data_IF_020006506590
#
_entry.id   IF_020006506590
#
_cell.length_a   1.000
_cell.length_b   1.000
_cell.length_c   1.000
_cell.angle_alpha   90.00
_cell.angle_beta   90.00
_cell.angle_gamma   90.00
#
_symmetry.space_group_name_H-M   'P 1'
#
loop_
_entity.id
_entity.type
_entity.pdbx_description
1 polymer ?
#
# COMPACT_ATOMS: atom_id res chain seq x y z
N UNK A 1 42.46 13.92 49.96
CA UNK A 1 41.09 14.21 48.35
C UNK A 1 40.42 12.61 48.55
N UNK A 2 39.32 13.39 48.89
CA UNK A 2 38.31 12.03 49.36
C UNK A 2 37.56 12.00 47.99
N UNK A 3 38.24 10.24 47.81
CA UNK A 3 37.80 9.54 46.66
C UNK A 3 35.91 9.39 46.10
N UNK A 4 35.49 9.18 47.30
CA UNK A 4 33.88 8.82 47.64
C UNK A 4 32.89 10.48 46.74
N UNK A 5 33.67 11.75 47.26
CA UNK A 5 32.98 13.01 46.79
C UNK A 5 33.31 13.24 45.65
N UNK A 6 34.61 12.46 44.70
CA UNK A 6 35.21 13.04 43.08
C UNK A 6 33.84 11.38 42.72
N UNK A 7 33.59 10.32 43.01
CA UNK A 7 32.56 9.42 42.08
C UNK A 7 31.69 9.77 42.27
N UNK A 8 30.66 11.05 43.96
CA UNK A 8 29.26 11.05 43.33
C UNK A 8 29.27 12.53 42.60
N UNK A 9 30.40 13.72 42.38
CA UNK A 9 30.22 14.12 41.03
C UNK A 9 30.27 13.64 39.80
N UNK A 10 30.75 12.60 39.72
CA UNK A 10 31.01 11.90 38.20
C UNK A 10 29.97 11.13 37.76
N UNK A 11 29.22 10.79 38.70
CA UNK A 11 28.08 9.71 38.84
C UNK A 11 26.88 10.96 38.41
N UNK A 12 26.92 12.23 38.80
CA UNK A 12 25.66 12.68 38.94
C UNK A 12 25.87 13.93 37.70
N UNK A 13 27.26 14.16 36.94
CA UNK A 13 27.53 14.64 35.37
C UNK A 13 26.89 13.35 34.35
N UNK A 14 27.39 12.10 34.89
CA UNK A 14 26.53 11.13 34.02
C UNK A 14 25.71 10.98 33.60
N UNK A 15 24.26 10.96 35.06
CA UNK A 15 22.99 11.08 34.83
C UNK A 15 22.45 12.44 34.14
N UNK A 16 23.42 13.53 34.78
CA UNK A 16 23.18 14.98 34.11
C UNK A 16 22.90 14.55 32.46
N UNK A 17 24.35 13.92 32.04
CA UNK A 17 24.54 13.69 30.65
C UNK A 17 23.80 12.97 29.67
N UNK A 18 23.38 12.13 30.71
CA UNK A 18 21.78 10.98 29.87
C UNK A 18 20.73 11.28 29.90
N UNK A 19 20.02 12.85 30.76
CA UNK A 19 18.93 13.34 30.42
C UNK A 19 18.86 14.26 29.46
N UNK A 20 19.88 15.02 29.11
CA UNK A 20 20.54 15.90 28.39
C UNK A 20 20.21 15.40 26.83
N UNK A 21 20.63 13.82 26.89
CA UNK A 21 20.72 13.68 25.58
C UNK A 21 19.30 13.08 25.01
N UNK A 22 18.52 13.11 26.35
CA UNK A 22 17.02 12.35 25.81
C UNK A 22 16.44 13.33 25.58
N UNK A 23 16.62 15.20 26.37
CA UNK A 23 15.81 16.05 25.55
C UNK A 23 16.15 17.02 24.34
N UNK A 24 17.48 16.25 24.30
CA UNK A 24 17.88 16.86 22.50
C UNK A 24 18.12 16.13 21.61
N UNK A 25 17.10 14.41 21.39
CA UNK A 25 16.66 13.77 20.17
C UNK A 25 16.03 15.33 19.76
N UNK A 26 16.30 15.07 18.24
CA UNK A 26 15.73 16.36 17.65
C UNK A 26 14.41 15.98 16.91
N UNK A 27 13.64 16.30 17.10
CA UNK A 27 12.32 16.47 16.83
C UNK A 27 12.06 16.67 15.32
N UNK A 28 12.73 15.75 14.72
CA UNK A 28 12.14 16.01 13.39
C UNK A 28 10.73 15.02 13.63
N UNK A 29 10.21 15.93 14.03
CA UNK A 29 8.46 16.40 14.22
C UNK A 29 8.92 17.14 12.40
N UNK A 30 8.59 16.20 11.22
CA UNK A 30 8.24 16.92 10.04
C UNK A 30 6.76 17.82 10.48
N UNK A 31 6.96 19.47 10.39
CA UNK A 31 5.80 20.14 10.27
C UNK A 31 4.21 19.60 10.86
N UNK A 32 4.35 19.99 11.77
CA UNK A 32 2.88 19.25 12.58
C UNK A 32 1.75 19.97 12.68
N UNK A 33 1.49 20.91 11.32
CA UNK A 33 0.39 21.21 10.99
C UNK A 33 -0.33 21.13 10.00
N UNK A 34 0.38 19.73 9.26
CA UNK A 34 0.02 18.90 8.32
C UNK A 34 -0.52 17.45 8.31
N UNK A 35 -0.02 17.30 9.66
CA UNK A 35 -0.23 15.84 9.81
C UNK A 35 -1.36 15.38 11.32
N UNK A 36 -2.35 16.61 11.59
CA UNK A 36 -3.63 16.05 12.51
C UNK A 36 -4.42 15.76 11.94
N UNK A 37 -4.31 14.88 10.86
CA UNK A 37 -5.29 14.13 9.89
C UNK A 37 -6.27 13.42 11.12
N UNK A 38 -7.58 13.79 11.27
CA UNK A 38 -8.50 13.32 11.47
C UNK A 38 -9.48 12.02 10.90
N UNK A 39 -9.20 12.19 10.04
CA UNK A 39 -10.21 11.22 9.08
C UNK A 39 -8.34 10.43 8.11
N UNK A 40 -9.41 9.17 7.57
CA UNK A 40 -8.55 8.48 7.11
C UNK A 40 -9.19 7.86 5.18
N UNK A 41 -8.88 7.19 4.59
CA UNK A 41 -9.56 7.19 3.38
C UNK A 41 -8.64 6.06 2.86
N UNK A 42 -9.33 4.69 1.92
CA UNK A 42 -8.41 4.06 0.93
C UNK A 42 -8.40 4.59 -0.65
N UNK A 43 -7.33 4.32 -1.15
CA UNK A 43 -6.95 4.70 -2.73
C UNK A 43 -6.54 3.72 -3.31
N UNK A 44 -7.44 3.27 -4.03
CA UNK A 44 -7.88 1.85 -4.99
C UNK A 44 -7.44 2.35 -6.40
N UNK A 45 -6.79 1.43 -6.54
CA UNK A 45 -6.02 2.05 -8.39
C UNK A 45 -6.35 0.38 -8.30
N UNK A 46 -6.62 0.44 -10.14
CA UNK A 46 -7.26 -0.78 -10.94
C UNK A 46 -6.69 -0.56 -11.79
N UNK A 47 -5.72 -1.73 -12.41
CA UNK A 47 -6.16 -2.22 -13.85
C UNK A 47 -6.00 -2.89 -14.67
N UNK A 48 -6.85 -2.44 -16.06
CA UNK A 48 -7.98 -3.34 -16.64
C UNK A 48 -7.88 -2.97 -18.09
N UNK A 49 -7.65 -3.34 -18.69
CA UNK A 49 -7.40 -3.07 -20.59
C UNK A 49 -8.69 -3.80 -20.96
N UNK A 50 -9.53 -4.84 -20.61
CA UNK A 50 -10.54 -5.27 -21.74
C UNK A 50 -12.08 -4.69 -20.68
N UNK A 51 -11.63 -3.67 -19.71
CA UNK A 51 -13.01 -3.79 -18.75
C UNK A 51 -13.79 -4.92 -18.01
N UNK A 52 -13.39 -5.14 -16.73
CA UNK A 52 -14.04 -6.02 -15.89
C UNK A 52 -14.78 -5.32 -14.43
N UNK A 53 -15.80 -4.98 -14.60
CA UNK A 53 -16.59 -4.86 -12.92
C UNK A 53 -16.16 -5.64 -12.12
N UNK A 54 -15.38 -5.13 -10.84
CA UNK A 54 -15.26 -5.93 -9.73
C UNK A 54 -15.67 -4.95 -8.78
N UNK A 55 -15.52 -5.32 -7.36
CA UNK A 55 -15.74 -4.63 -5.95
C UNK A 55 -14.78 -5.32 -5.23
N UNK A 56 -13.90 -4.11 -4.67
CA UNK A 56 -12.28 -4.47 -3.45
C UNK A 56 -13.24 -4.17 -2.18
N UNK A 57 -13.00 -5.16 -1.08
CA UNK A 57 -12.87 -4.95 -0.19
C UNK A 57 -11.89 -5.02 1.19
N UNK A 58 -11.65 -4.17 2.15
CA UNK A 58 -10.75 -4.25 2.69
C UNK A 58 -11.34 -4.34 4.33
N UNK A 59 -10.15 -4.53 5.27
CA UNK A 59 -10.13 -4.57 6.63
C UNK A 59 -9.32 -4.25 7.57
N UNK A 60 -10.09 -3.52 8.63
CA UNK A 60 -9.25 -3.12 9.97
C UNK A 60 -9.38 -4.22 10.81
N UNK A 61 -8.10 -4.65 11.33
CA UNK A 61 -8.03 -5.69 12.60
C UNK A 61 -7.31 -4.65 13.46
N UNK A 62 -7.95 -4.92 14.74
CA UNK A 62 -7.47 -3.88 16.13
C UNK A 62 -6.02 -5.17 16.30
N UNK A 63 -5.04 -4.22 16.61
CA UNK A 63 -3.82 -5.11 17.12
C UNK A 63 -3.96 -4.76 18.99
N UNK A 64 -3.66 -6.03 19.20
CA UNK A 64 -3.80 -5.73 20.89
C UNK A 64 -1.88 -5.68 21.71
N UNK A 65 -1.98 -5.01 22.49
CA UNK A 65 -0.20 -5.37 23.26
C UNK A 65 -0.21 -4.23 24.06
N UNK A 66 0.65 -3.65 24.65
CA UNK A 66 0.94 -3.37 26.29
C UNK A 66 0.77 -1.45 25.38
N UNK A 67 0.22 -0.62 26.44
CA UNK A 67 -0.11 0.83 25.65
C UNK A 67 -0.96 1.17 24.53
N UNK A 68 -1.81 0.27 23.95
CA UNK A 68 -2.77 -0.36 23.28
C UNK A 68 -4.14 -0.05 24.14
N UNK A 69 -5.17 0.14 23.52
CA UNK A 69 -6.82 0.15 23.65
C UNK A 69 -6.56 -0.95 23.26
N UNK A 70 -7.44 -2.23 24.03
CA UNK A 70 -8.30 -3.42 23.46
C UNK A 70 -9.60 -3.37 23.85
N UNK A 71 -10.44 -2.62 23.14
CA UNK A 71 -12.08 -3.01 23.60
C UNK A 71 -12.23 -3.34 22.03
N UNK A 72 -11.67 -4.09 21.14
CA UNK A 72 -12.57 -4.63 20.31
C UNK A 72 -13.57 -3.68 18.77
N UNK A 73 -12.89 -2.78 18.97
CA UNK A 73 -13.69 -1.23 18.10
C UNK A 73 -13.07 -1.31 16.71
N UNK A 74 -13.21 -1.96 15.80
CA UNK A 74 -12.90 -1.92 14.49
C UNK A 74 -13.65 -0.92 13.51
N UNK A 75 -12.83 -0.29 12.40
CA UNK A 75 -13.24 1.00 11.69
C UNK A 75 -14.47 0.48 11.02
N UNK A 76 -14.97 0.85 10.28
CA UNK A 76 -15.93 0.31 8.95
C UNK A 76 -15.22 0.62 7.70
N UNK A 77 -14.55 -0.26 6.92
CA UNK A 77 -14.00 0.07 5.74
C UNK A 77 -15.00 0.41 4.63
N UNK A 78 -14.70 0.95 3.62
CA UNK A 78 -15.01 0.92 2.42
C UNK A 78 -14.98 -0.03 1.54
N UNK A 79 -16.42 -0.38 0.47
CA UNK A 79 -15.94 -1.12 -0.41
C UNK A 79 -15.64 0.29 -2.03
N UNK A 80 -14.60 0.07 -2.62
CA UNK A 80 -15.09 0.62 -3.87
C UNK A 80 -14.54 -0.40 -5.15
N UNK A 81 -15.81 -0.03 -6.17
CA UNK A 81 -16.53 -0.74 -7.14
C UNK A 81 -15.67 0.22 -8.60
N UNK A 82 -15.57 -0.71 -9.59
CA UNK A 82 -15.18 -0.52 -10.81
C UNK A 82 -16.56 -1.03 -11.68
N UNK A 83 -16.70 -0.39 -12.73
CA UNK A 83 -17.41 -1.08 -13.71
C UNK A 83 -17.09 -0.93 -15.09
N UNK A 84 -17.71 -1.78 -15.74
CA UNK A 84 -16.98 -2.56 -17.22
C UNK A 84 -16.44 -1.17 -17.96
N UNK A 85 -16.83 -0.37 -17.86
CA UNK A 85 -16.45 1.02 -18.86
C UNK A 85 -15.59 1.51 -18.47
N UNK A 86 -15.03 1.36 -17.14
CA UNK A 86 -13.48 1.84 -16.54
C UNK A 86 -12.34 1.10 -17.28
N UNK A 87 -11.64 1.46 -18.15
CA UNK A 87 -10.73 0.66 -18.92
C UNK A 87 -9.15 1.01 -18.44
N UNK A 88 -8.26 0.31 -18.45
CA UNK A 88 -7.02 1.21 -18.10
C UNK A 88 -6.96 1.47 -16.82
N UNK A 89 -5.86 2.66 -16.47
CA UNK A 89 -5.64 2.59 -15.13
C UNK A 89 -6.49 3.77 -14.45
N UNK A 90 -7.66 2.87 -13.64
CA UNK A 90 -8.51 3.74 -13.09
C UNK A 90 -8.03 4.00 -11.66
N UNK A 91 -8.33 5.28 -10.73
CA UNK A 91 -8.17 5.04 -9.12
C UNK A 91 -9.00 6.05 -8.87
N UNK A 92 -9.71 5.22 -7.36
CA UNK A 92 -10.94 5.84 -6.75
C UNK A 92 -10.79 6.09 -5.22
N UNK A 93 -11.33 6.85 -4.40
CA UNK A 93 -10.66 6.70 -2.66
C UNK A 93 -12.05 6.60 -2.74
N UNK A 94 -12.81 6.83 -1.00
CA UNK A 94 -13.43 6.22 -0.33
C UNK A 94 -12.96 6.37 1.44
N UNK A 95 -13.83 7.03 1.81
CA UNK A 95 -13.65 7.37 3.45
C UNK A 95 -13.29 5.58 4.20
N UNK A 96 -12.86 5.96 5.59
CA UNK A 96 -12.86 4.88 6.79
C UNK A 96 -13.83 5.50 7.34
N UNK A 97 -14.73 5.06 7.73
CA UNK A 97 -15.71 4.78 9.22
C UNK A 97 -15.72 5.04 10.31
N UNK A 98 -14.99 5.41 11.53
CA UNK A 98 -14.29 5.50 12.55
C UNK A 98 -15.76 4.70 13.68
N UNK A 99 -15.70 3.96 14.68
CA UNK A 99 -16.51 4.00 15.54
C UNK A 99 -16.71 5.02 16.58
N UNK A 100 -17.89 5.06 17.00
CA UNK A 100 -17.81 5.93 18.35
C UNK A 100 -16.63 5.34 19.50
N UNK A 101 -15.57 5.95 19.93
CA UNK A 101 -14.70 5.61 20.79
C UNK A 101 -15.17 5.37 22.14
N UNK A 102 -14.89 4.76 23.32
CA UNK A 102 -15.18 4.61 24.76
C UNK A 102 -14.39 4.79 25.47
N UNK A 103 -13.64 5.29 24.93
CA UNK A 103 -11.98 5.25 26.38
C UNK A 103 -10.79 6.28 25.01
N UNK A 104 -9.85 7.13 26.08
CA UNK A 104 -8.73 7.68 25.29
C UNK A 104 -7.83 6.83 25.19
N UNK A 105 -6.93 6.86 24.15
CA UNK A 105 -5.68 6.19 24.14
C UNK A 105 -5.42 6.23 22.92
N UNK A 106 -4.51 5.19 22.64
CA UNK A 106 -3.84 4.52 21.48
C UNK A 106 -4.78 3.39 20.77
N UNK A 107 -4.84 3.38 20.02
CA UNK A 107 -5.76 1.84 18.99
C UNK A 107 -4.59 1.81 17.50
N UNK A 108 -4.62 0.63 17.60
CA UNK A 108 -3.96 0.51 16.56
C UNK A 108 -4.43 -0.78 15.92
N UNK A 109 -4.31 -0.91 14.62
CA UNK A 109 -4.80 -1.67 13.38
C UNK A 109 -3.37 -2.36 12.40
N UNK A 110 -4.01 -3.19 11.89
CA UNK A 110 -3.42 -3.45 11.06
C UNK A 110 -4.34 -3.54 9.74
N UNK A 111 -4.47 -2.80 8.60
CA UNK A 111 -4.90 -2.43 7.55
C UNK A 111 -4.88 -3.54 6.18
N UNK A 112 -5.38 -3.98 5.32
CA UNK A 112 -5.04 -5.00 4.57
C UNK A 112 -6.43 -5.30 3.13
N UNK A 113 -6.08 -5.31 2.23
CA UNK A 113 -7.11 -5.56 1.06
C UNK A 113 -7.50 -7.11 1.55
N UNK A 114 -8.84 -7.73 1.12
CA UNK A 114 -9.15 -8.96 0.49
C UNK A 114 -8.35 -9.57 -0.37
N UNK A 115 -8.29 -10.92 -0.21
CA UNK A 115 -7.55 -11.38 -1.27
C UNK A 115 -8.37 -12.01 -2.23
N UNK A 116 -9.39 -11.54 -2.13
CA UNK A 116 -10.86 -12.42 -3.08
C UNK A 116 -11.68 -11.09 -3.79
N UNK A 117 -11.50 -11.04 -5.19
CA UNK A 117 -12.03 -9.84 -5.75
C UNK A 117 -13.78 -10.24 -5.78
N UNK A 118 -14.71 -9.40 -5.76
CA UNK A 118 -15.95 -9.56 -6.16
C UNK A 118 -16.87 -9.19 -7.73
N UNK A 119 -16.88 -9.71 -8.55
CA UNK A 119 -17.05 -11.37 -8.90
C UNK A 119 -15.73 -12.06 -8.27
N UNK A 120 -15.88 -12.74 -8.02
CA UNK A 120 -14.38 -13.62 -7.76
C UNK A 120 -14.05 -14.21 -9.04
N UNK A 121 -12.64 -13.91 -9.67
CA UNK A 121 -11.77 -14.43 -10.58
C UNK A 121 -11.28 -15.67 -10.04
N UNK A 122 -11.39 -16.74 -11.23
CA UNK A 122 -10.35 -17.67 -10.95
C UNK A 122 -9.54 -17.80 -11.61
N UNK A 123 -8.28 -17.74 -10.91
CA UNK A 123 -6.84 -17.51 -12.11
C UNK A 123 -6.99 -18.82 -13.21
N UNK A 124 -6.81 -19.01 -14.24
CA UNK A 124 -6.06 -19.87 -15.06
C UNK A 124 -5.67 -19.34 -16.47
N UNK A 125 -5.80 -20.29 -17.27
CA UNK A 125 -4.51 -20.07 -18.34
C UNK A 125 -5.28 -18.90 -18.97
N UNK A 126 -6.46 -18.34 -19.10
CA UNK A 126 -7.11 -16.94 -19.96
C UNK A 126 -7.28 -15.85 -19.41
N UNK A 127 -7.50 -15.76 -17.58
CA UNK A 127 -8.08 -15.27 -16.86
C UNK A 127 -6.72 -14.79 -15.66
N UNK A 128 -6.33 -14.30 -14.88
CA UNK A 128 -5.83 -13.73 -14.22
C UNK A 128 -5.73 -12.57 -13.27
N UNK A 129 -6.04 -12.45 -11.97
CA UNK A 129 -6.57 -11.23 -10.89
C UNK A 129 -5.42 -11.09 -10.02
N UNK A 130 -4.58 -10.10 -10.16
CA UNK A 130 -3.11 -9.85 -9.75
C UNK A 130 -3.48 -8.94 -8.27
N UNK A 131 -3.85 -9.50 -7.27
CA UNK A 131 -4.31 -8.66 -5.98
C UNK A 131 -3.39 -8.04 -5.09
N UNK A 132 -3.21 -6.83 -4.23
CA UNK A 132 -2.74 -6.32 -3.67
C UNK A 132 -2.47 -7.37 -2.56
N UNK A 133 -0.80 -6.89 -2.23
CA UNK A 133 -0.25 -7.58 -0.82
C UNK A 133 0.15 -6.66 0.15
N UNK A 134 -0.34 -5.03 -0.07
CA UNK A 134 0.19 -4.09 0.57
C UNK A 134 -0.48 -4.46 2.11
N UNK A 135 0.04 -3.63 2.85
CA UNK A 135 0.10 -4.16 4.61
C UNK A 135 0.12 -2.60 5.15
N UNK A 136 -0.68 -1.99 5.82
CA UNK A 136 -0.72 -0.80 6.34
C UNK A 136 -0.74 -0.89 8.12
N UNK A 137 -0.01 -0.93 8.62
CA UNK A 137 -0.03 -0.15 9.95
C UNK A 137 -1.24 0.91 10.32
N UNK A 138 -1.77 1.42 11.14
CA UNK A 138 -2.71 2.24 11.89
C UNK A 138 -2.78 2.85 12.99
N UNK A 139 -2.56 3.72 13.35
CA UNK A 139 -2.28 4.60 14.68
C UNK A 139 -3.16 5.47 15.18
N UNK A 140 -4.36 5.27 15.37
CA UNK A 140 -5.05 5.74 15.90
C UNK A 140 -5.22 6.51 17.20
N UNK A 141 -4.95 8.06 17.61
CA UNK A 141 -4.75 8.77 18.92
C UNK A 141 -6.10 9.28 19.13
N UNK A 142 -7.07 8.92 20.42
CA UNK A 142 -8.04 9.33 20.86
C UNK A 142 -7.78 10.15 22.04
N UNK A 143 -8.61 11.35 21.93
CA UNK A 143 -8.40 12.03 23.89
C UNK A 143 -9.24 12.19 24.19
N UNK A 144 -10.04 12.83 25.50
CA UNK A 144 -11.09 12.60 25.87
C UNK A 144 -11.37 14.37 25.86
N UNK A 145 -11.92 14.71 24.90
CA UNK A 145 -12.58 16.18 24.37
C UNK A 145 -13.22 17.08 25.12
N UNK A 146 -14.09 17.82 26.05
CA UNK A 146 -15.30 17.99 26.60
C UNK A 146 -16.24 16.78 26.90
N UNK A 147 -15.24 15.47 27.47
CA UNK A 147 -16.35 14.33 27.90
C UNK A 147 -16.63 13.79 26.49
N UNK A 148 -15.89 13.64 25.16
CA UNK A 148 -16.10 12.82 24.07
C UNK A 148 -14.93 12.76 23.72
N UNK A 149 -14.71 11.52 23.12
CA UNK A 149 -13.36 10.97 22.93
C UNK A 149 -13.73 11.35 21.40
N UNK A 150 -12.42 11.89 20.90
CA UNK A 150 -12.95 12.52 19.59
C UNK A 150 -10.86 11.94 19.32
N UNK A 151 -10.90 12.00 18.13
CA UNK A 151 -9.55 11.46 17.16
C UNK A 151 -8.81 12.79 17.36
N UNK A 152 -7.77 12.73 17.74
CA UNK A 152 -6.77 13.64 17.39
C UNK A 152 -5.62 13.73 16.72
N UNK A 153 -5.35 12.58 16.07
CA UNK A 153 -4.20 12.39 15.38
C UNK A 153 -4.60 10.65 14.62
N UNK A 154 -3.72 10.57 13.39
CA UNK A 154 -3.92 9.46 12.51
C UNK A 154 -2.34 9.49 12.04
N UNK A 155 -1.85 8.10 12.24
CA UNK A 155 -0.49 8.02 11.96
C UNK A 155 -0.43 6.61 11.15
N UNK A 156 0.03 6.47 9.56
CA UNK A 156 -0.30 5.26 8.77
C UNK A 156 1.89 5.28 8.49
N UNK A 157 1.50 4.03 8.50
CA UNK A 157 2.96 3.17 7.97
C UNK A 157 2.40 2.15 7.15
N UNK A 158 3.46 2.12 6.26
CA UNK A 158 3.38 0.97 4.70
C UNK A 158 3.97 -0.05 5.39
N UNK A 159 3.53 -1.66 5.88
CA UNK A 159 4.68 -2.47 6.01
C UNK A 159 4.89 -3.17 5.12
N UNK A 160 3.92 -3.55 3.82
CA UNK A 160 4.52 -4.37 2.82
C UNK A 160 4.15 -3.61 1.62
N UNK A 161 4.84 -3.49 0.77
CA UNK A 161 3.90 -3.00 -0.82
C UNK A 161 2.96 -3.76 -1.20
N UNK A 162 2.75 -3.49 -2.39
CA UNK A 162 1.63 -4.05 -3.54
C UNK A 162 1.91 -6.11 -3.45
N UNK A 163 3.40 -6.04 -3.60
CA UNK A 163 3.76 -7.30 -4.05
C UNK A 163 4.31 -8.69 -2.56
N UNK A 164 3.52 -7.86 -1.57
CA UNK A 164 3.96 -8.15 -0.06
C UNK A 164 5.20 -7.53 0.58
N UNK A 165 6.57 -7.49 -0.20
CA UNK A 165 7.59 -7.29 0.37
C UNK A 165 7.68 -5.64 0.88
N UNK A 166 9.17 -5.96 1.99
CA UNK A 166 9.51 -4.65 2.49
C UNK A 166 10.70 -4.20 1.92
N UNK A 167 10.34 -3.41 0.74
CA UNK A 167 11.31 -1.80 0.62
C UNK A 167 11.61 -0.69 0.77
N UNK A 168 11.90 -0.02 0.24
CA UNK A 168 12.38 1.45 0.20
C UNK A 168 10.70 2.15 0.13
N UNK A 169 9.62 1.59 -0.06
CA UNK A 169 8.36 2.41 -0.38
C UNK A 169 7.40 2.16 0.90
N UNK A 170 8.16 1.14 2.26
CA UNK A 170 7.46 1.20 3.21
C UNK A 170 7.77 1.88 4.70
N UNK A 171 7.29 2.40 5.08
CA UNK A 171 7.63 3.67 6.03
C UNK A 171 6.30 4.25 6.27
N UNK A 172 6.71 5.36 6.97
CA UNK A 172 5.51 6.23 6.93
C UNK A 172 4.64 6.81 5.66
N UNK A 173 3.29 6.82 5.72
CA UNK A 173 3.11 7.46 4.26
C UNK A 173 2.09 8.45 5.07
N UNK A 174 1.51 9.61 4.06
CA UNK A 174 0.47 11.06 4.40
C UNK A 174 -0.44 10.86 3.60
N UNK A 175 -1.31 10.91 4.68
CA UNK A 175 -2.55 10.42 5.00
C UNK A 175 -3.19 12.24 4.63
N UNK A 176 -2.41 13.01 3.92
CA UNK A 176 -3.17 14.01 3.14
C UNK A 176 -4.50 14.72 2.84
N UNK A 177 -4.80 15.47 2.31
CA UNK A 177 -5.95 15.49 1.75
C UNK A 177 -5.94 15.48 0.16
N UNK A 178 -4.83 15.30 -0.72
CA UNK A 178 -4.89 14.49 -2.00
C UNK A 178 -5.44 13.37 -2.39
N UNK A 179 -5.82 13.16 -3.26
CA UNK A 179 -6.18 11.76 -3.65
C UNK A 179 -5.28 10.69 -4.12
N UNK A 180 -4.01 11.19 -3.80
CA UNK A 180 -2.80 10.18 -3.86
C UNK A 180 -2.78 9.67 -2.90
N UNK A 181 -3.26 10.31 -1.62
CA UNK A 181 -2.29 10.15 -0.10
C UNK A 181 -3.15 9.36 0.42
N UNK A 182 -2.63 8.28 1.60
CA UNK A 182 -3.36 7.57 2.38
C UNK A 182 -3.32 6.00 2.11
N UNK A 183 -3.81 4.90 2.29
CA UNK A 183 -3.90 3.39 2.29
C UNK A 183 -3.97 3.48 0.53
N UNK A 184 -2.61 2.98 -0.23
CA UNK A 184 -3.32 2.51 -1.68
C UNK A 184 -2.88 0.93 -2.19
N UNK A 185 -3.69 0.85 -3.08
CA UNK A 185 -3.83 -0.90 -3.42
C UNK A 185 -4.40 -0.85 -4.94
N UNK A 186 -3.03 -1.58 -5.50
CA UNK A 186 -3.24 -1.69 -6.72
C UNK A 186 -3.36 -3.01 -7.09
N UNK A 187 -4.69 -3.66 -8.46
CA UNK A 187 -4.78 -4.88 -8.78
C UNK A 187 -4.94 -4.43 -10.46
N UNK A 188 -4.60 -5.36 -10.47
CA UNK A 188 -4.36 -5.73 -12.10
C UNK A 188 -5.18 -7.15 -12.39
N UNK A 189 -6.00 -6.48 -13.53
CA UNK A 189 -6.76 -7.69 -14.31
C UNK A 189 -6.19 -8.06 -15.37
N UNK A 190 -5.61 -9.14 -16.05
CA UNK A 190 -5.29 -9.87 -16.94
C UNK A 190 -6.05 -10.65 -17.68
N UNK A 191 -6.13 -10.71 -18.74
CA UNK A 191 -7.27 -11.86 -19.69
C UNK A 191 -6.34 -11.39 -21.06
N UNK A 192 -6.13 -12.99 -21.42
CA UNK A 192 -5.47 -12.94 -22.43
C UNK A 192 -6.63 -13.67 -23.34
N UNK A 193 -6.74 -12.82 -24.95
CA UNK A 193 -7.36 -13.55 -26.08
C UNK A 193 -6.72 -14.36 -26.50
N UNK A 194 -6.92 -15.57 -26.22
CA UNK A 194 -5.91 -16.76 -27.31
C UNK A 194 -5.58 -18.12 -27.09
N UNK A 195 -4.96 -19.18 -27.41
CA UNK A 195 -4.89 -20.27 -26.80
C UNK A 195 -3.67 -20.30 -26.25
N UNK A 196 -3.52 -20.29 -25.12
CA UNK A 196 -2.27 -21.48 -24.40
C UNK A 196 -1.02 -20.48 -24.04
N UNK A 197 -1.39 -18.98 -23.44
CA UNK A 197 -0.24 -18.74 -22.60
C UNK A 197 -0.94 -18.39 -21.38
N UNK A 198 -0.15 -19.28 -20.35
CA UNK A 198 -0.68 -19.07 -18.89
C UNK A 198 -0.49 -17.40 -18.60
N UNK A 199 -1.26 -17.01 -18.28
CA UNK A 199 -1.16 -15.54 -17.41
C UNK A 199 -0.18 -15.84 -16.08
N UNK A 200 0.03 -16.65 -15.81
CA UNK A 200 0.46 -16.91 -14.22
C UNK A 200 2.15 -15.84 -14.02
N UNK A 201 2.62 -15.71 -14.40
CA UNK A 201 4.07 -15.15 -15.22
C UNK A 201 3.78 -14.10 -16.19
N UNK A 202 2.98 -12.61 -16.08
CA UNK A 202 3.52 -11.76 -16.67
C UNK A 202 4.59 -10.90 -15.82
N UNK A 203 5.46 -10.63 -17.17
CA UNK A 203 7.01 -10.26 -16.57
C UNK A 203 6.64 -8.73 -16.35
N UNK A 204 7.78 -7.96 -16.13
CA UNK A 204 7.35 -6.60 -15.76
C UNK A 204 7.41 -6.12 -16.33
N UNK A 205 7.33 -6.49 -17.63
CA UNK A 205 6.58 -5.15 -18.86
C UNK A 205 5.60 -5.32 -18.54
N UNK A 206 4.70 -6.50 -18.24
CA UNK A 206 3.20 -6.28 -18.48
C UNK A 206 2.59 -5.51 -17.46
N UNK A 207 3.45 -5.69 -16.41
CA UNK A 207 3.20 -4.61 -14.83
C UNK A 207 2.85 -3.26 -15.48
N UNK A 208 3.42 -2.76 -16.34
CA UNK A 208 3.72 -1.71 -17.01
C UNK A 208 2.76 -1.11 -18.09
N UNK A 209 1.86 -2.07 -18.60
CA UNK A 209 0.96 -1.56 -19.91
C UNK A 209 0.57 -2.70 -21.22
N UNK A 210 0.91 -3.65 -20.49
CA UNK A 210 0.33 -4.68 -21.67
C UNK A 210 1.30 -5.05 -22.66
N UNK A 211 2.63 -4.50 -22.82
CA UNK A 211 3.56 -4.91 -23.63
C UNK A 211 3.40 -6.07 -24.73
N UNK A 212 3.51 -5.86 -26.16
CA UNK A 212 3.80 -6.82 -26.99
C UNK A 212 5.36 -7.44 -27.12
N UNK A 213 6.18 -8.13 -26.50
CA UNK A 213 7.82 -8.21 -26.89
C UNK A 213 7.66 -9.03 -28.38
N UNK A 214 8.19 -8.23 -29.37
CA UNK A 214 8.58 -9.51 -30.42
C UNK A 214 9.66 -9.71 -30.41
N UNK A 215 10.51 -10.76 -30.10
CA UNK A 215 11.64 -11.70 -30.26
C UNK A 215 12.23 -12.26 -32.15
N UNK A 216 13.07 -11.30 -32.33
CA UNK A 216 13.66 -11.85 -33.60
C UNK A 216 15.34 -12.92 -33.70
N UNK A 217 15.29 -13.56 -33.45
CA UNK A 217 16.85 -14.49 -33.41
C UNK A 217 17.17 -14.64 -35.06
N UNK A 218 18.21 -14.36 -35.33
CA UNK A 218 19.22 -14.60 -36.56
C UNK A 218 20.09 -15.31 -36.65
N UNK A 219 20.14 -16.41 -37.29
CA UNK A 219 20.88 -17.79 -36.96
C UNK A 219 21.83 -17.35 -38.38
N UNK A 220 22.77 -17.34 -38.52
CA UNK A 220 23.59 -17.07 -39.57
C UNK A 220 24.21 -18.50 -40.11
N UNK A 221 23.88 -19.63 -39.81
CA UNK A 221 24.10 -20.73 -40.12
C UNK A 221 25.70 -21.51 -40.74
N UNK A 222 26.35 -20.42 -39.94
CA UNK A 222 27.60 -21.12 -40.47
C UNK A 222 28.33 -19.72 -41.49
N UNK A 223 27.44 -18.37 -41.74
CA UNK A 223 27.59 -17.18 -42.57
C UNK A 223 27.97 -16.18 -41.79
N UNK A 224 27.92 -14.83 -42.46
CA UNK A 224 28.15 -13.62 -42.04
C UNK A 224 26.61 -12.82 -41.55
N UNK A 225 26.52 -12.51 -40.42
CA UNK A 225 25.37 -12.10 -39.89
C UNK A 225 25.50 -10.65 -40.45
N UNK A 226 24.25 -10.06 -41.40
CA UNK A 226 23.84 -8.42 -42.06
C UNK A 226 23.69 -7.91 -40.90
N UNK A 227 24.77 -6.95 -40.37
CA UNK A 227 23.90 -6.05 -39.10
C UNK A 227 23.11 -5.00 -39.67
N UNK A 228 22.75 -4.55 -41.07
CA UNK A 228 22.34 -3.48 -41.57
C UNK A 228 21.45 -4.49 -41.79
N UNK A 229 21.11 -5.33 -41.66
CA UNK A 229 19.48 -5.77 -42.42
C UNK A 229 18.13 -5.56 -41.51
N UNK A 230 16.72 -5.55 -41.47
CA UNK A 230 16.13 -4.83 -41.26
C UNK A 230 14.73 -6.01 -41.56
N UNK A 231 13.95 -5.93 -40.44
CA UNK A 231 13.32 -7.63 -40.35
C UNK A 231 11.39 -6.59 -39.95
N UNK A 232 10.59 -6.86 -40.61
CA UNK A 232 9.13 -5.85 -41.14
C UNK A 232 8.80 -6.92 -40.52
N UNK A 233 7.77 -6.58 -39.04
CA UNK A 233 6.52 -7.21 -38.75
C UNK A 233 5.45 -6.75 -39.04
N UNK A 234 4.61 -7.75 -38.82
CA UNK A 234 2.52 -7.09 -38.77
C UNK A 234 2.09 -8.18 -38.01
N UNK A 235 1.60 -7.53 -37.20
CA UNK A 235 0.36 -8.04 -36.22
C UNK A 235 -0.93 -7.09 -36.64
N UNK A 236 -2.22 -8.89 -36.53
CA UNK A 236 -2.87 -8.67 -36.64
C UNK A 236 -4.10 -8.73 -35.17
N UNK A 237 -4.65 -7.76 -35.37
CA UNK A 237 -5.62 -7.81 -34.04
C UNK A 237 -6.86 -8.25 -34.46
N UNK A 238 -7.66 -9.12 -34.20
CA UNK A 238 -9.08 -9.87 -34.31
C UNK A 238 -9.30 -9.71 -32.52
N UNK A 239 -10.24 -8.74 -32.14
CA UNK A 239 -10.80 -8.25 -30.99
C UNK A 239 -12.15 -9.22 -31.33
N UNK A 240 -12.59 -10.27 -30.05
CA UNK A 240 -13.86 -10.67 -29.95
C UNK A 240 -15.09 -9.87 -30.42
N UNK A 241 -15.77 -9.68 -30.98
CA UNK A 241 -17.26 -9.16 -30.66
C UNK A 241 -17.85 -9.06 -29.81
N UNK A 242 -18.42 -8.12 -28.79
CA UNK A 242 -18.73 -8.46 -27.76
C UNK A 242 -20.44 -8.55 -27.36
#
# INVERSE_FOLDING_TARGET
>A
MDVKKSIKKVLACATASAMALCLTMPTAFADDTKNNAKEAYISKTYNTEVGKAETFSFTATQVTGEGLVSDSLNPTMPSISFTVDETGTKTKRDKITFPAFSQEGKYEYTVTESQTANPAVTNNEHEKMIMSQAEYKMDVYVSNINNKYEITKIIVNKTKDDKGVIDNETGKVDIGNSDTNGFSFTNTYVQEAGTGTDPTNPGEDYENYGSLKVTKTVNPNGGTINTSASFRFTAKFDFPKG
#
